data_IF_014035720514
#
_entry.id   IF_014035720514
#
_cell.length_a   1.000
_cell.length_b   1.000
_cell.length_c   1.000
_cell.angle_alpha   90.00
_cell.angle_beta   90.00
_cell.angle_gamma   90.00
#
_symmetry.space_group_name_H-M   'P 1'
#
loop_
_entity.id
_entity.type
_entity.pdbx_description
1 polymer ?
#
# COMPACT_ATOMS: atom_id res chain seq x y z
N UNK A 1 11.92 -1.16 20.02
CA UNK A 1 11.18 -1.67 19.02
C UNK A 1 12.04 -1.82 17.79
N UNK A 2 12.19 -2.98 16.97
CA UNK A 2 13.18 -3.17 16.17
C UNK A 2 12.88 -3.70 14.36
N UNK A 3 13.09 -2.47 13.47
CA UNK A 3 12.97 -1.50 12.04
C UNK A 3 13.59 -1.86 11.27
N UNK A 4 13.47 -3.01 10.23
CA UNK A 4 14.17 -2.79 9.12
C UNK A 4 14.02 -2.18 8.15
N UNK A 5 14.87 -1.27 7.43
CA UNK A 5 14.95 -0.27 6.84
C UNK A 5 15.35 -0.83 5.25
N UNK A 6 14.54 -0.71 4.18
CA UNK A 6 15.20 -0.75 3.32
C UNK A 6 14.62 0.78 1.97
N UNK A 7 15.14 1.50 1.85
CA UNK A 7 14.92 2.76 1.12
C UNK A 7 14.93 2.60 -0.20
N UNK A 8 15.85 1.84 -0.85
CA UNK A 8 15.71 0.97 -1.85
C UNK A 8 16.54 1.90 -3.38
N UNK A 9 16.16 2.73 -3.94
CA UNK A 9 16.30 3.07 -5.13
C UNK A 9 15.51 4.73 -5.05
N UNK A 10 16.05 5.72 -6.46
CA UNK A 10 15.76 7.11 -6.08
C UNK A 10 14.93 7.93 -5.38
N UNK A 11 14.26 8.49 -5.45
CA UNK A 11 13.67 9.28 -4.24
C UNK A 11 13.38 8.43 -2.43
N UNK A 12 13.36 7.08 -3.06
CA UNK A 12 13.12 6.42 -1.79
C UNK A 12 14.23 6.32 -0.45
N UNK A 13 15.60 6.72 -0.60
CA UNK A 13 16.25 7.26 0.53
C UNK A 13 16.11 8.44 0.95
N UNK A 14 15.53 9.65 0.30
CA UNK A 14 14.91 10.96 0.21
C UNK A 14 14.36 10.66 1.17
N UNK A 15 12.64 10.09 1.16
CA UNK A 15 11.32 10.46 1.61
C UNK A 15 11.58 9.10 2.50
N UNK A 16 12.47 8.35 3.22
CA UNK A 16 12.79 7.14 4.21
C UNK A 16 13.67 8.14 5.35
N UNK A 17 14.58 8.63 4.68
CA UNK A 17 15.35 9.53 5.96
C UNK A 17 14.16 10.35 6.39
N UNK A 18 13.38 11.52 5.65
CA UNK A 18 12.47 11.87 7.04
C UNK A 18 11.27 11.27 7.39
N UNK A 19 11.22 10.56 7.43
CA UNK A 19 10.10 9.35 7.73
C UNK A 19 10.37 8.84 8.99
N UNK A 20 12.08 8.71 8.88
CA UNK A 20 12.72 8.30 10.19
C UNK A 20 12.57 9.19 11.05
N UNK A 21 13.15 10.37 10.95
CA UNK A 21 13.59 11.63 11.44
C UNK A 21 12.06 11.57 12.18
N UNK A 22 10.60 11.63 11.77
CA UNK A 22 10.11 11.59 12.22
C UNK A 22 9.55 10.69 13.12
N UNK A 23 10.03 9.58 13.15
CA UNK A 23 9.78 8.52 13.78
C UNK A 23 10.55 9.05 15.49
N UNK A 24 11.78 9.04 14.77
CA UNK A 24 12.45 9.12 15.97
C UNK A 24 12.57 10.43 17.16
N UNK A 25 11.69 11.76 16.54
CA UNK A 25 11.13 12.74 16.85
C UNK A 25 10.59 12.24 18.05
N UNK A 26 9.31 10.64 17.87
CA UNK A 26 8.51 10.45 18.73
C UNK A 26 8.82 9.71 19.68
N UNK A 27 10.00 8.14 19.20
CA UNK A 27 10.29 7.29 19.64
C UNK A 27 12.05 7.02 19.85
N UNK A 28 12.23 6.76 21.01
CA UNK A 28 13.63 6.86 21.29
C UNK A 28 14.09 5.12 21.47
N UNK A 29 13.06 4.67 21.38
CA UNK A 29 13.50 2.81 21.42
C UNK A 29 13.30 2.35 20.61
N UNK A 30 13.82 3.17 18.98
CA UNK A 30 13.60 2.40 18.17
C UNK A 30 15.31 1.87 17.70
N UNK A 31 15.43 0.82 17.07
CA UNK A 31 16.76 0.30 16.67
C UNK A 31 16.34 -0.29 14.93
N UNK A 32 17.01 0.81 14.60
CA UNK A 32 16.92 0.31 12.88
C UNK A 32 18.17 0.03 12.08
N UNK A 33 17.78 -1.73 11.30
CA UNK A 33 18.71 -2.25 10.87
C UNK A 33 18.50 -1.63 9.10
N UNK A 34 19.36 -1.18 8.09
CA UNK A 34 19.30 -1.10 7.02
C UNK A 34 19.90 -1.86 5.73
N UNK A 35 18.81 -2.16 4.78
CA UNK A 35 18.76 -3.09 3.79
C UNK A 35 19.46 -2.30 2.72
N UNK A 36 20.59 -3.19 2.03
CA UNK A 36 21.16 -2.62 0.60
C UNK A 36 19.79 -3.36 -0.41
N UNK A 37 18.95 -3.22 -0.50
CA UNK A 37 18.11 -4.44 -1.75
C UNK A 37 17.39 -3.11 -2.56
N UNK A 38 17.26 -3.24 -3.54
CA UNK A 38 17.35 -2.57 -4.87
C UNK A 38 17.74 -2.75 -5.85
N UNK A 39 18.01 -1.31 -7.16
CA UNK A 39 18.81 -1.71 -8.65
C UNK A 39 20.17 -1.66 -8.08
N UNK A 40 20.72 -0.91 -7.21
CA UNK A 40 21.81 -0.87 -6.34
C UNK A 40 22.89 -2.49 -6.43
N UNK A 41 22.25 -2.91 -5.73
CA UNK A 41 22.27 -4.29 -5.29
C UNK A 41 22.74 -5.13 -6.50
N UNK A 42 21.45 -5.50 -7.64
CA UNK A 42 21.66 -5.91 -8.32
C UNK A 42 22.58 -5.79 -9.51
N UNK A 43 22.77 -4.52 -9.91
CA UNK A 43 23.90 -3.57 -10.49
C UNK A 43 24.84 -3.92 -10.31
N UNK A 44 25.37 -4.59 -8.92
CA UNK A 44 26.58 -5.06 -8.09
C UNK A 44 26.90 -6.12 -8.46
N UNK A 45 26.21 -6.93 -7.95
CA UNK A 45 26.49 -8.50 -8.10
C UNK A 45 25.51 -9.56 -8.27
N UNK A 46 24.06 -8.91 -9.03
CA UNK A 46 23.01 -9.88 -9.74
C UNK A 46 22.36 -10.37 -9.15
N UNK A 47 22.51 -9.98 -7.67
CA UNK A 47 21.42 -10.25 -6.25
C UNK A 47 20.23 -9.33 -5.85
N UNK A 48 19.15 -9.69 -5.98
CA UNK A 48 17.79 -9.27 -5.25
C UNK A 48 17.70 -9.20 -4.18
N UNK A 49 16.70 -11.19 -3.48
CA UNK A 49 16.58 -11.13 -2.48
C UNK A 49 16.92 -12.67 -2.10
N UNK A 50 17.63 -12.56 -1.03
CA UNK A 50 18.91 -14.04 -0.67
C UNK A 50 17.59 -14.68 0.51
N UNK A 51 17.94 -15.64 0.79
CA UNK A 51 17.40 -16.14 1.81
C UNK A 51 17.84 -15.70 3.27
N UNK A 52 18.92 -15.72 2.67
CA UNK A 52 19.61 -14.74 4.32
C UNK A 52 18.99 -13.65 4.47
N UNK A 53 18.64 -12.57 3.69
CA UNK A 53 18.33 -10.92 3.57
C UNK A 53 16.89 -11.59 4.56
N UNK A 54 15.87 -12.57 4.20
CA UNK A 54 14.31 -13.44 4.68
C UNK A 54 14.65 -13.64 5.68
N UNK A 55 15.86 -14.51 6.23
CA UNK A 55 15.62 -14.69 7.32
C UNK A 55 15.73 -13.70 8.46
N UNK A 56 16.65 -12.59 8.44
CA UNK A 56 17.48 -11.27 8.45
C UNK A 56 16.11 -10.65 8.96
N UNK A 57 15.58 -10.15 7.83
CA UNK A 57 13.88 -9.35 8.30
C UNK A 57 13.20 -9.61 8.89
N UNK A 58 13.02 -11.16 9.10
CA UNK A 58 11.87 -11.65 10.18
C UNK A 58 12.58 -11.47 11.66
N UNK A 59 13.49 -11.08 11.69
CA UNK A 59 13.59 -10.61 13.30
C UNK A 59 13.43 -9.55 13.79
N UNK A 60 12.56 -8.50 12.76
CA UNK A 60 12.21 -7.26 12.96
C UNK A 60 10.55 -7.22 13.52
N UNK A 61 10.52 -6.44 14.28
CA UNK A 61 8.89 -6.05 13.94
C UNK A 61 8.14 -5.09 12.84
N UNK A 62 8.87 -4.69 12.33
CA UNK A 62 8.24 -4.38 10.69
C UNK A 62 9.58 -4.26 9.92
N UNK A 63 9.04 -3.60 8.73
CA UNK A 63 9.74 -3.67 7.69
C UNK A 63 9.12 -2.08 6.69
N UNK A 64 10.08 -0.71 6.81
CA UNK A 64 10.10 0.65 6.09
C UNK A 64 10.56 0.30 5.00
N UNK A 65 9.62 0.76 3.76
CA UNK A 65 10.41 0.24 2.57
C UNK A 65 9.97 1.95 1.85
N UNK A 66 11.24 2.45 0.86
CA UNK A 66 11.15 3.47 0.50
C UNK A 66 10.45 3.31 -1.07
N UNK A 67 11.38 3.17 -1.51
CA UNK A 67 10.81 2.60 -3.11
C UNK A 67 12.21 1.60 -3.74
N UNK A 68 11.44 0.97 -4.70
CA UNK A 68 12.31 0.07 -5.59
C UNK A 68 11.92 0.36 -7.08
N UNK A 69 12.96 0.43 -7.90
CA UNK A 69 13.40 -0.12 -9.16
C UNK A 69 14.04 1.59 -9.58
N UNK A 70 14.83 1.41 -10.74
CA UNK A 70 15.18 2.29 -11.89
C UNK A 70 15.11 1.88 -13.17
N UNK A 71 14.09 2.18 -14.05
CA UNK A 71 13.78 1.77 -15.44
C UNK A 71 14.97 2.17 -16.28
N UNK A 72 15.41 3.34 -15.98
CA UNK A 72 16.80 3.64 -16.80
C UNK A 72 18.06 2.59 -16.47
N UNK A 73 18.37 1.29 -15.66
CA UNK A 73 19.84 0.91 -15.17
C UNK A 73 19.58 -0.86 -15.02
N UNK A 74 17.51 -0.99 -14.86
CA UNK A 74 17.08 -2.38 -14.39
C UNK A 74 15.95 -2.75 -15.33
N UNK A 75 16.00 -3.24 -16.19
CA UNK A 75 14.81 -3.70 -17.24
C UNK A 75 13.51 -3.94 -16.06
N UNK A 76 12.61 -3.34 -16.61
CA UNK A 76 11.07 -3.45 -16.11
C UNK A 76 10.41 -5.01 -15.46
N UNK A 77 9.59 -4.67 -14.31
CA UNK A 77 9.65 -6.43 -14.08
C UNK A 77 11.33 -7.24 -13.24
N UNK A 78 12.16 -6.83 -12.94
CA UNK A 78 13.53 -7.73 -12.75
C UNK A 78 13.10 -7.31 -11.09
N UNK A 79 12.92 -6.05 -10.57
CA UNK A 79 13.41 -6.13 -9.02
C UNK A 79 11.43 -6.42 -8.62
N UNK A 80 10.39 -5.84 -9.38
CA UNK A 80 9.16 -6.45 -8.90
C UNK A 80 8.72 -8.02 -8.58
N UNK A 81 9.40 -8.79 -9.62
CA UNK A 81 9.45 -9.99 -9.32
C UNK A 81 10.41 -10.55 -8.83
N UNK A 82 11.55 -10.31 -8.87
CA UNK A 82 12.85 -10.88 -7.79
C UNK A 82 12.83 -10.17 -6.54
N UNK A 83 11.91 -9.57 -6.18
CA UNK A 83 11.94 -8.81 -4.71
C UNK A 83 10.86 -8.11 -3.94
N UNK A 84 10.21 -7.48 -4.42
CA UNK A 84 8.97 -6.78 -4.12
C UNK A 84 8.10 -7.87 -4.06
N UNK A 85 6.96 -8.98 -5.07
CA UNK A 85 7.13 -9.96 -5.00
C UNK A 85 7.13 -10.78 -4.24
N UNK A 86 8.57 -11.33 -4.09
CA UNK A 86 8.88 -12.58 -2.76
C UNK A 86 8.82 -11.77 -1.72
N UNK A 87 8.99 -10.83 -1.74
CA UNK A 87 8.86 -10.20 0.38
C UNK A 87 7.27 -10.21 0.14
N UNK A 88 6.39 -10.45 -0.40
CA UNK A 88 5.30 -10.27 0.15
C UNK A 88 4.79 -11.62 0.14
N UNK A 89 4.74 -12.43 -0.99
CA UNK A 89 4.66 -13.87 -0.89
C UNK A 89 5.45 -15.07 0.57
N UNK A 90 6.55 -14.35 0.58
CA UNK A 90 7.51 -15.32 1.46
C UNK A 90 7.20 -14.46 2.95
N UNK A 91 6.56 -13.66 3.19
CA UNK A 91 6.15 -13.06 4.10
C UNK A 91 4.78 -12.54 4.70
N UNK A 92 4.12 -13.30 3.68
CA UNK A 92 2.41 -14.04 3.75
C UNK A 92 1.84 -12.59 4.00
N UNK A 93 2.59 -11.61 3.33
CA UNK A 93 1.69 -10.25 3.22
C UNK A 93 -0.13 -10.25 2.22
N UNK A 94 -1.01 -10.70 2.89
CA UNK A 94 -1.82 -11.23 2.19
C UNK A 94 -2.98 -9.89 2.38
N UNK A 95 -2.68 -9.22 3.23
CA UNK A 95 -3.33 -7.53 3.11
C UNK A 95 -2.39 -6.55 2.48
N UNK A 96 -3.34 -6.28 1.02
CA UNK A 96 -2.67 -4.94 1.05
C UNK A 96 -3.33 -4.04 1.30
N UNK A 97 -3.03 -3.00 2.65
CA UNK A 97 -3.85 -1.88 2.99
C UNK A 97 -3.55 -0.21 2.43
N UNK A 98 -4.38 0.01 1.90
CA UNK A 98 -4.65 1.46 0.76
C UNK A 98 -5.71 2.57 1.59
N UNK A 99 -5.38 3.29 2.97
CA UNK A 99 -6.04 4.42 3.20
C UNK A 99 -5.54 5.79 2.04
N UNK A 100 -6.90 6.26 1.69
CA UNK A 100 -6.91 7.29 0.94
C UNK A 100 -8.44 8.18 1.41
N UNK A 101 -7.33 9.27 1.70
CA UNK A 101 -7.96 10.80 2.89
C UNK A 101 -7.71 11.76 1.69
N UNK A 102 -8.54 12.80 0.99
CA UNK A 102 -8.27 14.18 1.01
C UNK A 102 -7.79 14.72 1.96
N UNK A 103 -6.71 15.57 2.00
CA UNK A 103 -6.18 15.98 3.28
C UNK A 103 -6.74 17.94 2.41
N UNK A 104 -6.66 18.38 3.58
CA UNK A 104 -7.32 20.29 3.26
C UNK A 104 -6.04 20.49 2.65
N UNK A 105 -5.96 21.79 1.54
CA UNK A 105 -4.55 22.11 0.99
C UNK A 105 -4.49 21.26 -0.62
N UNK A 106 -4.94 20.12 -0.09
CA UNK A 106 -4.74 18.86 -1.65
C UNK A 106 -5.10 19.28 -2.16
N UNK A 107 -4.84 19.18 -3.77
CA UNK A 107 -6.01 19.60 -5.20
C UNK A 107 -6.23 18.07 -5.58
N UNK A 108 -7.69 18.15 -5.23
CA UNK A 108 -8.10 17.22 -6.31
C UNK A 108 -8.58 17.58 -7.82
N UNK A 109 -8.89 16.34 -8.57
CA UNK A 109 -8.96 16.52 -10.12
C UNK A 109 -10.90 16.53 -10.18
N UNK A 110 -11.54 16.20 -8.74
CA UNK A 110 -12.64 16.17 -9.17
C UNK A 110 -13.42 17.66 -8.33
N UNK A 111 -14.37 18.25 -9.16
CA UNK A 111 -14.89 19.67 -8.91
C UNK A 111 -15.85 20.30 -7.91
N UNK A 112 -16.13 18.89 -7.20
CA UNK A 112 -16.90 19.04 -5.89
C UNK A 112 -16.63 17.42 -5.18
N UNK A 113 -15.00 17.28 -4.73
CA UNK A 113 -14.38 15.86 -3.73
C UNK A 113 -15.62 15.43 -2.64
N UNK A 114 -16.04 16.43 -1.90
CA UNK A 114 -16.35 16.60 -0.73
C UNK A 114 -15.06 16.18 0.10
N UNK A 115 -15.62 15.22 1.13
CA UNK A 115 -15.08 14.91 2.67
C UNK A 115 -14.35 13.24 2.17
N UNK A 116 -13.86 13.23 1.47
CA UNK A 116 -13.24 11.88 0.95
C UNK A 116 -11.71 11.03 2.38
N UNK A 117 -12.61 10.01 2.75
CA UNK A 117 -12.27 9.24 3.36
C UNK A 117 -12.91 7.31 3.91
N UNK A 118 -11.41 7.12 3.19
CA UNK A 118 -11.34 5.56 2.42
C UNK A 118 -10.48 4.52 3.18
N UNK A 119 -10.98 3.65 3.36
CA UNK A 119 -10.02 2.26 3.00
C UNK A 119 -10.00 0.66 2.18
N UNK A 120 -8.72 0.69 1.13
CA UNK A 120 -8.93 -0.22 0.03
C UNK A 120 -8.31 -1.44 1.26
N UNK A 121 -9.16 -2.37 1.94
CA UNK A 121 -8.24 -3.67 1.67
C UNK A 121 -8.25 -4.49 0.55
N UNK A 122 -6.95 -4.84 -0.01
CA UNK A 122 -6.20 -5.57 -1.19
C UNK A 122 -6.11 -6.63 -0.82
N UNK A 123 -6.95 -7.47 -1.59
CA UNK A 123 -5.82 -9.12 -1.31
C UNK A 123 -4.40 -8.95 -2.20
N UNK A 124 -3.55 -9.07 -1.55
CA UNK A 124 -2.01 -8.98 -1.75
C UNK A 124 -1.17 -10.70 -2.13
N UNK A 125 -1.23 -11.82 -2.10
CA UNK A 125 -1.10 -12.76 -2.24
C UNK A 125 -1.34 -13.77 -3.46
N UNK A 126 -2.77 -13.47 -3.67
CA UNK A 126 -3.49 -14.44 -4.64
C UNK A 126 -4.07 -13.78 -6.36
N UNK A 127 -4.79 -14.33 -7.05
CA UNK A 127 -5.15 -13.57 -7.83
C UNK A 127 -4.36 -13.59 -9.23
N UNK A 128 -4.33 -12.89 -10.99
CA UNK A 128 -3.21 -12.91 -11.06
C UNK A 128 -1.80 -12.80 -11.08
N UNK A 129 -1.74 -12.40 -9.86
CA UNK A 129 -0.19 -11.95 -9.40
C UNK A 129 0.07 -13.12 -8.72
N UNK A 130 -0.24 -14.43 -8.30
CA UNK A 130 -0.04 -15.57 -8.28
C UNK A 130 1.21 -16.38 -9.37
N UNK A 131 1.44 -15.67 -10.59
CA UNK A 131 2.31 -15.80 -11.84
C UNK A 131 1.68 -17.60 -12.67
N UNK A 132 0.50 -18.02 -12.13
CA UNK A 132 -0.25 -19.01 -12.72
C UNK A 132 -0.40 -18.98 -14.38
N UNK A 133 0.50 -19.53 -15.01
CA UNK A 133 0.05 -18.72 -16.36
C UNK A 133 1.12 -19.60 -17.31
N UNK A 134 1.37 -19.22 -18.45
CA UNK A 134 2.14 -19.15 -19.45
C UNK A 134 1.93 -18.93 -21.30
N UNK A 135 3.07 -19.19 -21.42
CA UNK A 135 2.90 -19.29 -23.28
C UNK A 135 2.93 -20.31 -24.19
N UNK A 136 2.41 -20.88 -25.08
CA UNK A 136 2.25 -21.30 -26.10
C UNK A 136 3.03 -21.36 -27.13
N UNK A 137 3.53 -22.01 -28.53
CA UNK A 137 3.90 -21.37 -30.00
C UNK A 137 4.20 -20.16 -29.75
N UNK A 138 5.16 -19.69 -28.49
CA UNK A 138 5.39 -18.08 -28.35
C UNK A 138 6.49 -17.82 -29.76
N UNK A 139 5.90 -16.37 -30.16
CA UNK A 139 6.63 -15.83 -31.89
C UNK A 139 5.76 -16.05 -32.60
N UNK A 140 4.68 -16.77 -32.79
CA UNK A 140 3.99 -17.79 -33.94
C UNK A 140 2.49 -16.85 -33.70
N UNK A 141 2.06 -16.98 -35.66
CA UNK A 141 0.72 -16.24 -35.47
C UNK A 141 -0.45 -17.55 -34.55
N UNK A 142 0.24 -18.53 -34.50
CA UNK A 142 -0.69 -18.98 -33.28
C UNK A 142 -0.59 -19.74 -32.07
N UNK A 143 0.37 -18.11 -31.65
CA UNK A 143 0.43 -18.21 -30.05
C UNK A 143 -0.54 -18.11 -29.29
N UNK A 144 -0.56 -19.01 -27.90
CA UNK A 144 -1.13 -18.18 -26.52
C UNK A 144 -0.87 -18.18 -25.59
N UNK A 145 -1.02 -17.22 -24.60
CA UNK A 145 -0.96 -16.68 -23.72
C UNK A 145 -2.06 -16.96 -23.11
N UNK A 146 -1.69 -17.70 -21.34
CA UNK A 146 -2.98 -17.25 -20.86
C UNK A 146 -2.66 -16.82 -19.52
N UNK A 147 -3.10 -16.13 -18.62
CA UNK A 147 -2.98 -16.05 -17.13
C UNK A 147 -4.11 -16.60 -16.07
N UNK A 148 -4.03 -16.95 -15.36
CA UNK A 148 -4.55 -17.57 -14.37
C UNK A 148 -4.83 -16.84 -12.94
N UNK A 149 -6.28 -16.34 -12.60
CA UNK A 149 -6.61 -16.02 -11.62
C UNK A 149 -7.00 -16.87 -10.45
N UNK A 150 -6.09 -16.99 -9.93
CA UNK A 150 -6.02 -17.93 -8.44
C UNK A 150 -6.40 -17.69 -7.78
N UNK A 151 -7.64 -18.00 -6.74
CA UNK A 151 -8.69 -17.54 -5.12
C UNK A 151 -8.45 -19.34 -4.46
N UNK A 152 -8.01 -18.95 -3.34
CA UNK A 152 -8.32 -20.16 -2.33
C UNK A 152 -9.10 -19.20 -1.49
N UNK A 153 -9.90 -20.45 -0.55
CA UNK A 153 -10.73 -19.68 0.43
C UNK A 153 -9.99 -19.07 1.46
N UNK A 154 -8.76 -19.73 1.98
CA UNK A 154 -8.18 -19.17 2.93
C UNK A 154 -7.65 -18.02 2.83
N UNK A 155 -7.49 -17.61 1.55
CA UNK A 155 -6.71 -16.41 0.70
C UNK A 155 -7.69 -15.23 1.51
N UNK A 156 -8.62 -15.54 0.62
CA UNK A 156 -9.73 -14.61 0.57
C UNK A 156 -10.36 -14.28 2.09
N UNK A 157 -10.52 -15.32 2.48
CA UNK A 157 -11.71 -15.20 3.92
C UNK A 157 -10.47 -14.07 4.97
N UNK A 158 -9.34 -14.62 5.27
CA UNK A 158 -8.61 -13.59 5.68
C UNK A 158 -8.51 -12.30 5.68
N UNK A 159 -8.67 -12.06 4.20
CA UNK A 159 -8.54 -10.19 3.62
C UNK A 159 -9.82 -9.60 4.12
N UNK A 160 -11.01 -10.64 3.81
CA UNK A 160 -12.28 -10.69 4.40
C UNK A 160 -12.78 -10.24 5.93
N UNK A 161 -11.71 -10.90 6.59
CA UNK A 161 -12.15 -10.63 7.88
C UNK A 161 -11.46 -9.14 8.39
N UNK A 162 -10.77 -8.94 7.82
CA UNK A 162 -9.10 -7.92 8.02
C UNK A 162 -10.02 -6.78 7.60
N UNK A 163 -11.07 -6.97 6.74
CA UNK A 163 -11.62 -5.68 5.84
C UNK A 163 -12.65 -5.17 7.09
N UNK A 164 -13.62 -6.98 7.51
CA UNK A 164 -14.98 -6.70 8.65
C UNK A 164 -14.27 -5.83 9.90
N UNK A 165 -13.02 -6.05 10.35
CA UNK A 165 -12.81 -5.60 11.26
C UNK A 165 -12.24 -3.74 11.32
N UNK A 166 -11.55 -3.98 10.37
CA UNK A 166 -11.63 -2.15 10.12
C UNK A 166 -12.84 -1.66 9.69
N UNK A 167 -13.94 -2.15 8.89
CA UNK A 167 -15.27 -1.61 9.19
C UNK A 167 -15.86 -1.14 10.38
N UNK A 168 -15.80 -2.39 10.93
CA UNK A 168 -16.55 -1.71 12.62
C UNK A 168 -15.53 -1.07 13.67
N UNK A 169 -14.25 -0.92 13.11
CA UNK A 169 -13.69 0.51 14.20
C UNK A 169 -14.03 1.82 13.48
N UNK A 170 -14.59 2.18 11.91
CA UNK A 170 -15.02 3.16 11.22
C UNK A 170 -16.46 2.73 11.07
N UNK A 171 -16.61 3.51 9.94
CA UNK A 171 -18.38 3.86 10.08
C UNK A 171 -18.75 2.52 9.37
N UNK A 172 -18.70 1.85 9.95
CA UNK A 172 -19.31 0.29 9.81
C UNK A 172 -19.95 -0.30 8.74
N UNK A 173 -19.09 0.88 7.27
CA UNK A 173 -20.06 -0.06 6.30
C UNK A 173 -18.62 -0.16 5.31
N UNK A 174 -18.78 -1.58 4.86
CA UNK A 174 -18.16 -2.53 3.82
C UNK A 174 -18.07 -2.93 2.52
N UNK A 175 -17.86 -2.34 1.29
CA UNK A 175 -18.02 -2.43 0.20
C UNK A 175 -17.30 -3.13 -0.70
N UNK A 176 -17.78 -5.07 -0.61
CA UNK A 176 -17.16 -5.89 -1.91
C UNK A 176 -16.98 -5.42 -2.92
N UNK A 177 -15.90 -4.72 -3.88
CA UNK A 177 -16.31 -5.02 -5.35
C UNK A 177 -15.11 -5.85 -6.11
N UNK A 178 -15.78 -6.24 -6.83
CA UNK A 178 -15.51 -7.90 -7.55
C UNK A 178 -16.40 -7.45 -9.09
N UNK A 179 -16.10 -9.03 -9.77
CA UNK A 179 -16.88 -8.91 -11.21
C UNK A 179 -17.74 -10.39 -11.42
N UNK A 180 -18.27 -10.71 -10.44
CA UNK A 180 -19.34 -11.62 -9.95
C UNK A 180 -20.10 -12.31 -11.68
N UNK A 181 -20.72 -11.49 -12.34
CA UNK A 181 -21.54 -11.37 -13.50
C UNK A 181 -20.07 -12.53 -14.61
N UNK A 182 -18.81 -11.93 -14.62
CA UNK A 182 -17.91 -12.79 -15.42
C UNK A 182 -16.71 -13.52 -14.89
N UNK A 183 -16.73 -13.58 -13.61
CA UNK A 183 -15.67 -14.24 -13.07
C UNK A 183 -16.50 -15.08 -11.63
N UNK A 184 -17.44 -15.74 -12.25
CA UNK A 184 -18.79 -16.34 -11.84
C UNK A 184 -18.20 -17.64 -10.72
N UNK A 185 -16.69 -18.25 -10.84
CA UNK A 185 -15.82 -18.88 -9.68
C UNK A 185 -15.19 -18.98 -8.74
N UNK A 186 -14.72 -17.37 -8.96
CA UNK A 186 -14.04 -16.30 -7.64
C UNK A 186 -14.94 -15.75 -7.42
N UNK A 187 -15.89 -15.45 -7.81
CA UNK A 187 -16.79 -14.40 -7.45
C UNK A 187 -17.89 -15.25 -6.15
N UNK A 188 -18.11 -16.30 -6.44
CA UNK A 188 -19.22 -17.25 -6.10
C UNK A 188 -17.93 -17.47 -4.81
N UNK A 189 -16.67 -17.90 -4.78
CA UNK A 189 -16.16 -18.28 -3.57
C UNK A 189 -16.10 -16.84 -2.49
N UNK A 190 -15.81 -15.69 -3.13
CA UNK A 190 -15.99 -14.03 -2.20
C UNK A 190 -17.08 -14.24 -1.87
N UNK A 191 -18.27 -14.49 -2.36
CA UNK A 191 -19.15 -14.31 -1.92
C UNK A 191 -19.51 -15.01 -0.63
N UNK A 192 -19.08 -16.45 -0.56
CA UNK A 192 -19.30 -17.06 0.73
C UNK A 192 -18.46 -16.88 2.06
N UNK A 193 -17.36 -16.08 1.66
CA UNK A 193 -16.35 -15.88 2.69
C UNK A 193 -17.16 -14.13 3.22
N UNK A 194 -17.47 -13.21 2.11
CA UNK A 194 -18.35 -12.22 3.17
C UNK A 194 -19.60 -12.30 3.95
N UNK A 195 -20.41 -13.49 3.08
CA UNK A 195 -21.29 -14.36 3.85
C UNK A 195 -21.14 -14.70 5.27
N UNK A 196 -20.23 -15.44 5.45
CA UNK A 196 -20.06 -16.33 6.79
C UNK A 196 -19.25 -15.75 7.45
N UNK A 197 -18.10 -14.33 7.22
CA UNK A 197 -17.20 -13.76 7.89
C UNK A 197 -18.55 -12.98 8.23
N UNK A 198 -19.33 -12.20 7.49
CA UNK A 198 -20.29 -11.40 7.76
C UNK A 198 -21.02 -11.69 9.13
N UNK A 199 -21.26 -12.48 9.29
CA UNK A 199 -22.17 -13.64 10.26
C UNK A 199 -21.72 -12.80 12.30
N UNK A 200 -20.50 -12.54 11.62
CA UNK A 200 -19.37 -12.27 12.95
C UNK A 200 -19.89 -10.84 13.43
N UNK A 201 -20.09 -10.18 12.36
CA UNK A 201 -20.28 -8.47 12.36
C UNK A 201 -21.15 -8.14 11.93
N UNK A 202 -22.82 -8.08 12.45
CA UNK A 202 -23.96 -8.14 11.96
C UNK A 202 -24.18 -6.53 12.12
N UNK A 203 -23.06 -5.60 12.90
CA UNK A 203 -23.46 -4.06 12.90
C UNK A 203 -22.80 -3.54 11.79
N UNK A 204 -21.83 -4.78 11.03
CA UNK A 204 -21.72 -4.10 9.42
C UNK A 204 -22.55 -3.92 8.18
N UNK A 205 -22.81 -2.73 7.60
CA UNK A 205 -23.62 -2.98 6.32
C UNK A 205 -22.43 -3.04 5.37
N UNK A 206 -22.97 -4.18 4.74
CA UNK A 206 -22.27 -4.90 3.48
C UNK A 206 -22.68 -4.45 2.27
N UNK A 207 -22.28 -3.72 0.88
CA UNK A 207 -22.65 -3.53 0.09
C UNK A 207 -21.95 -4.51 -1.10
N UNK A 208 -22.47 -4.39 -2.31
CA UNK A 208 -21.62 -4.98 -3.83
C UNK A 208 -21.80 -4.04 -4.39
N UNK A 209 -20.55 -3.69 -5.25
CA UNK A 209 -20.40 -2.83 -6.83
C UNK A 209 -19.55 -3.87 -7.69
N UNK A 210 -19.93 -3.60 -9.09
CA UNK A 210 -18.63 -4.40 -9.72
C UNK A 210 -17.85 -3.63 -9.82
N UNK A 211 -16.66 -3.71 -10.41
CA UNK A 211 -15.49 -3.20 -10.60
C UNK A 211 -15.78 -1.79 -11.41
N UNK A 212 -16.44 -1.98 -12.42
CA UNK A 212 -16.56 -0.98 -13.28
C UNK A 212 -17.93 -0.22 -12.92
N UNK A 213 -18.50 -0.35 -12.28
CA UNK A 213 -19.56 0.78 -11.52
C UNK A 213 -18.70 1.52 -10.45
N UNK A 214 -17.62 0.31 -10.01
CA UNK A 214 -17.12 1.32 -8.66
C UNK A 214 -16.27 2.02 -8.94
N UNK A 215 -15.57 1.94 -10.07
CA UNK A 215 -14.62 2.72 -11.31
C UNK A 215 -15.50 4.36 -11.23
N UNK A 216 -17.00 4.68 -11.61
CA UNK A 216 -17.48 5.70 -12.24
C UNK A 216 -18.28 5.81 -10.25
N UNK A 217 -18.63 5.05 -9.29
CA UNK A 217 -18.63 6.30 -8.33
C UNK A 217 -17.38 6.23 -7.46
N UNK A 218 -16.41 6.23 -7.54
CA UNK A 218 -14.92 6.52 -7.36
C UNK A 218 -14.75 8.00 -7.98
N UNK A 219 -15.02 8.32 -8.95
CA UNK A 219 -15.04 9.77 -9.34
C UNK A 219 -16.43 10.24 -9.02
N UNK A 220 -17.41 9.90 -8.90
CA UNK A 220 -18.93 10.74 -8.71
C UNK A 220 -19.41 10.87 -7.18
N UNK A 221 -19.14 10.07 -6.50
CA UNK A 221 -19.39 9.96 -5.00
C UNK A 221 -18.23 9.08 -4.32
N UNK A 222 -17.20 9.16 -4.19
CA UNK A 222 -15.80 8.78 -3.55
C UNK A 222 -16.24 9.10 -1.71
N UNK A 223 -16.97 9.74 -1.23
CA UNK A 223 -17.40 10.13 0.28
C UNK A 223 -18.12 9.06 0.59
N UNK A 224 -18.80 8.44 -0.54
CA UNK A 224 -20.01 7.16 0.41
C UNK A 224 -19.08 5.83 0.75
N UNK A 225 -17.87 5.81 0.06
CA UNK A 225 -17.39 4.51 0.77
C UNK A 225 -16.70 4.84 2.33
N UNK A 226 -16.26 3.57 2.77
CA UNK A 226 -15.60 4.11 4.35
C UNK A 226 -14.97 2.51 3.86
N UNK A 227 -14.81 1.29 3.83
CA UNK A 227 -13.88 0.22 3.76
C UNK A 227 -14.46 -0.02 2.19
N UNK A 228 -13.54 -0.51 1.60
CA UNK A 228 -13.84 -1.49 0.20
C UNK A 228 -12.74 -2.50 0.81
N UNK A 229 -13.10 -3.80 0.10
CA UNK A 229 -12.82 -4.93 -0.20
C UNK A 229 -12.75 -5.56 -1.36
N UNK A 230 -11.79 -6.15 -1.91
CA UNK A 230 -11.61 -6.51 -3.19
C UNK A 230 -10.20 -7.26 -3.21
N UNK A 231 -9.67 -7.96 -4.72
CA UNK A 231 -9.24 -9.08 -5.22
C UNK A 231 -7.72 -8.50 -5.44
N UNK A 232 -6.83 -8.84 -5.72
CA UNK A 232 -5.44 -8.10 -5.91
C UNK A 232 -5.08 -7.76 -6.86
N UNK A 233 -5.86 -7.71 -8.53
CA UNK A 233 -6.34 -6.79 -9.58
C UNK A 233 -6.74 -5.42 -9.57
N UNK A 234 -8.07 -5.97 -9.16
CA UNK A 234 -9.06 -4.57 -9.50
C UNK A 234 -8.60 -4.20 -8.03
N UNK A 235 -8.32 -4.81 -6.89
CA UNK A 235 -7.17 -3.75 -5.75
C UNK A 235 -6.34 -2.57 -6.65
N UNK A 236 -5.22 -3.50 -7.20
CA UNK A 236 -4.64 -2.25 -7.91
C UNK A 236 -5.02 -0.95 -8.42
N UNK A 237 -5.85 -1.51 -9.28
CA UNK A 237 -6.59 -0.81 -10.23
C UNK A 237 -7.32 0.88 -9.62
N UNK A 238 -7.89 0.16 -8.84
CA UNK A 238 -8.67 1.27 -7.59
C UNK A 238 -8.05 2.35 -6.61
N UNK A 239 -6.69 1.43 -6.38
CA UNK A 239 -6.31 2.22 -4.92
C UNK A 239 -5.42 3.23 -6.12
N UNK A 240 -4.73 3.16 -7.33
CA UNK A 240 -4.39 4.31 -7.96
C UNK A 240 -5.39 5.54 -8.52
N UNK A 241 -6.53 4.63 -8.81
CA UNK A 241 -7.81 6.06 -9.17
C UNK A 241 -8.06 6.70 -7.68
N UNK A 242 -8.20 6.10 -6.61
CA UNK A 242 -8.20 6.17 -5.17
C UNK A 242 -7.43 7.25 -4.99
N UNK A 243 -6.17 7.14 -5.00
CA UNK A 243 -5.02 8.05 -5.13
C UNK A 243 -5.05 8.87 -6.12
N UNK A 244 -5.20 9.48 -7.04
CA UNK A 244 -6.02 10.41 -8.40
C UNK A 244 -6.62 11.53 -7.53
N UNK A 245 -8.31 10.80 -6.90
CA UNK A 245 -9.43 11.37 -6.91
C UNK A 245 -9.06 12.05 -5.12
N UNK A 246 -7.95 11.66 -4.53
CA UNK A 246 -7.17 11.94 -3.10
C UNK A 246 -6.50 13.35 -3.00
N UNK A 247 -5.68 13.57 -4.31
CA UNK A 247 -4.88 14.58 -4.14
C UNK A 247 -3.46 14.02 -5.00
N UNK A 248 -3.80 13.37 -5.00
CA UNK A 248 -2.19 12.15 -6.14
C UNK A 248 -1.37 11.53 -4.68
N UNK A 249 -0.57 10.88 -5.15
CA UNK A 249 0.20 9.59 -4.54
C UNK A 249 1.15 10.06 -3.42
N UNK A 250 1.26 11.44 -3.64
CA UNK A 250 2.91 11.97 -2.03
C UNK A 250 1.90 11.88 -1.10
N UNK A 251 0.71 11.96 -0.68
CA UNK A 251 -0.21 11.54 0.04
C UNK A 251 -0.40 9.99 0.82
N UNK A 252 -0.22 9.27 -0.10
CA UNK A 252 -0.54 7.95 -0.36
C UNK A 252 0.23 7.14 0.50
N UNK A 253 -0.16 6.28 2.07
CA UNK A 253 0.40 5.48 2.35
C UNK A 253 0.07 3.76 1.87
N UNK A 254 1.14 2.64 1.87
CA UNK A 254 0.56 1.62 2.11
C UNK A 254 1.33 0.46 3.17
N UNK A 255 0.39 -0.57 3.50
CA UNK A 255 0.46 -1.55 3.83
C UNK A 255 0.55 -2.96 3.78
N UNK A 256 1.71 -3.15 3.93
CA UNK A 256 1.50 -4.69 3.29
C UNK A 256 1.56 -5.70 4.54
N UNK A 257 0.43 -6.39 4.99
CA UNK A 257 -0.03 -6.68 6.25
C UNK A 257 0.26 -8.46 5.96
N UNK A 258 0.64 -8.91 6.99
CA UNK A 258 0.30 -10.30 7.46
C UNK A 258 -0.76 -9.91 8.58
N UNK A 259 -1.69 -10.80 8.29
CA UNK A 259 -2.70 -10.60 9.56
C UNK A 259 -2.77 -11.88 10.57
N UNK A 260 -1.86 -12.28 10.33
CA UNK A 260 -1.16 -13.39 11.54
C UNK A 260 -0.49 -12.94 12.31
N UNK A 261 0.11 -11.74 11.84
CA UNK A 261 1.20 -11.18 12.80
C UNK A 261 2.47 -12.26 13.20
N UNK A 262 3.14 -13.32 12.12
CA UNK A 262 3.70 -13.70 12.39
C UNK A 262 5.07 -13.78 11.63
N UNK A 263 5.01 -12.78 10.34
CA UNK A 263 5.83 -12.03 9.95
C UNK A 263 6.08 -11.14 10.03
N UNK A 264 7.01 -9.28 9.97
CA UNK A 264 6.80 -8.50 9.94
C UNK A 264 6.21 -7.79 8.63
N UNK A 265 5.10 -7.24 9.12
CA UNK A 265 4.37 -6.55 8.20
C UNK A 265 5.14 -4.82 7.12
N UNK A 266 5.20 -4.62 5.96
CA UNK A 266 5.73 -3.76 5.28
C UNK A 266 5.09 -2.82 5.35
N UNK A 267 5.73 -1.37 5.63
CA UNK A 267 5.25 -0.69 5.12
C UNK A 267 6.04 0.72 4.26
N UNK A 268 5.14 1.15 3.44
CA UNK A 268 5.81 1.75 2.17
C UNK A 268 5.19 2.96 1.56
N UNK A 269 5.32 4.18 0.81
CA UNK A 269 4.55 4.92 -0.27
C UNK A 269 3.92 4.24 -1.37
N UNK A 270 2.69 4.71 -2.00
CA UNK A 270 2.70 4.20 -2.90
C UNK A 270 3.38 4.91 -4.24
N UNK A 271 3.33 6.02 -4.19
CA UNK A 271 4.81 6.41 -5.20
C UNK A 271 6.36 5.70 -5.85
N UNK A 272 6.39 5.83 -6.71
CA UNK A 272 8.04 4.33 -7.09
C UNK A 272 8.77 5.38 -6.84
N UNK A 273 10.34 5.31 -7.60
CA UNK A 273 11.09 5.68 -7.34
C UNK A 273 11.44 7.30 -7.83
N UNK A 274 10.64 7.49 -9.07
CA UNK A 274 10.81 8.55 -9.66
C UNK A 274 12.59 9.27 -9.53
N UNK A 275 12.75 8.26 -10.43
CA UNK A 275 14.87 8.84 -10.61
C UNK A 275 14.93 10.14 -11.13
N UNK A 276 13.92 10.34 -12.28
CA UNK A 276 14.39 11.91 -12.57
C UNK A 276 14.52 13.07 -11.92
N UNK A 277 13.71 13.09 -10.30
CA UNK A 277 14.13 13.54 -9.61
C UNK A 277 14.48 13.49 -8.43
N UNK A 278 15.49 12.27 -8.50
CA UNK A 278 16.46 11.62 -7.44
C UNK A 278 17.11 12.53 -7.28
N UNK A 279 17.89 12.65 -5.50
CA UNK A 279 18.97 13.46 -5.01
C UNK A 279 18.59 15.18 -5.61
N UNK A 280 17.16 15.87 -6.10
CA UNK A 280 17.22 16.88 -6.06
C UNK A 280 16.69 17.56 -5.07
N UNK A 281 16.35 16.99 -3.91
CA UNK A 281 15.87 17.14 -2.38
C UNK A 281 14.21 17.74 -2.91
N UNK A 282 13.34 17.50 -3.70
CA UNK A 282 12.00 18.45 -3.89
C UNK A 282 10.85 16.98 -4.08
N UNK A 283 10.91 15.80 -3.49
CA UNK A 283 10.24 14.67 -3.32
C UNK A 283 9.71 14.96 -2.13
N UNK A 284 7.51 15.13 -2.25
CA UNK A 284 7.31 14.97 -1.14
C UNK A 284 7.15 13.87 0.05
N UNK A 285 7.82 13.96 1.07
CA UNK A 285 7.86 13.00 2.00
C UNK A 285 6.76 12.23 2.77
N UNK A 286 5.68 13.25 2.49
CA UNK A 286 4.70 12.78 3.54
C UNK A 286 4.22 11.15 3.47
N UNK A 287 4.49 10.72 1.78
CA UNK A 287 3.52 9.36 1.43
C UNK A 287 4.66 8.63 3.09
N UNK A 288 5.48 8.72 2.79
CA UNK A 288 6.51 7.84 3.84
C UNK A 288 5.98 8.10 5.15
N UNK A 289 6.43 9.28 5.08
CA UNK A 289 5.65 9.77 6.83
C UNK A 289 4.79 9.07 7.03
N UNK A 290 3.48 8.89 6.35
CA UNK A 290 2.41 8.49 6.51
C UNK A 290 2.44 6.77 6.62
N UNK A 291 3.27 6.31 6.18
CA UNK A 291 3.43 4.83 5.64
C UNK A 291 4.58 4.46 7.47
N UNK A 292 4.87 5.12 8.26
CA UNK A 292 5.31 5.30 9.35
C UNK A 292 4.26 5.06 10.35
N UNK A 293 3.10 6.53 10.31
CA UNK A 293 1.70 6.15 11.05
C UNK A 293 0.93 5.25 10.96
N UNK A 294 1.09 4.44 9.43
CA UNK A 294 -0.04 3.38 9.54
C UNK A 294 0.95 2.18 10.29
N UNK A 295 2.06 2.26 10.10
CA UNK A 295 2.97 1.05 10.57
C UNK A 295 2.80 1.04 12.84
N UNK A 296 2.73 2.41 13.02
CA UNK A 296 2.75 2.23 14.55
C UNK A 296 1.72 2.35 14.82
N UNK A 297 0.21 2.38 14.09
CA UNK A 297 -0.79 2.12 14.20
C UNK A 297 -1.16 0.34 14.14
N UNK A 298 -0.73 -0.54 12.72
CA UNK A 298 -0.54 -1.77 13.07
C UNK A 298 0.44 -2.50 14.34
N UNK A 299 1.06 -1.64 14.82
CA UNK A 299 2.06 -2.22 16.49
C UNK A 299 0.92 -1.77 17.18
N UNK A 300 -0.01 -1.51 17.14
CA UNK A 300 -0.84 -0.85 18.41
C UNK A 300 -0.35 0.73 18.98
N UNK A 301 0.36 1.19 18.42
CA UNK A 301 0.70 2.73 18.90
C UNK A 301 -0.24 3.77 18.01
N UNK A 302 -1.01 3.66 18.48
CA UNK A 302 -2.10 4.72 17.84
C UNK A 302 -1.94 6.30 18.38
N UNK A 303 -1.86 6.40 19.68
CA UNK A 303 -1.35 7.59 19.77
C UNK A 303 0.13 8.39 19.39
N UNK A 304 0.96 7.54 18.67
CA UNK A 304 2.09 8.14 17.80
C UNK A 304 1.46 8.46 16.23
N UNK A 305 0.85 7.06 15.84
CA UNK A 305 0.09 7.35 14.74
C UNK A 305 -1.09 8.62 14.50
N UNK A 306 -1.83 8.87 15.08
CA UNK A 306 -2.41 10.12 14.81
C UNK A 306 -1.98 11.49 15.75
N UNK A 307 -1.11 11.29 16.58
CA UNK A 307 -0.11 12.74 16.24
C UNK A 307 0.76 12.60 15.07
N UNK A 308 1.21 11.90 14.15
CA UNK A 308 1.70 11.85 13.06
C UNK A 308 0.78 12.22 12.01
N UNK A 309 -0.10 11.64 12.22
CA UNK A 309 -1.36 12.23 10.97
C UNK A 309 -1.42 13.35 11.02
N UNK A 310 -2.07 14.07 12.17
CA UNK A 310 -2.61 15.46 12.70
C UNK A 310 -1.62 16.48 12.14
N UNK A 311 0.01 16.03 12.61
CA UNK A 311 1.39 17.00 12.17
C UNK A 311 1.39 17.01 10.37
N UNK A 312 1.02 16.03 9.59
CA UNK A 312 1.03 15.71 8.34
C UNK A 312 -0.05 16.81 7.82
N UNK A 313 -1.59 16.67 8.26
CA UNK A 313 -2.38 17.19 8.11
C UNK A 313 -2.42 18.81 7.99
N UNK A 314 -1.52 19.68 9.64
CA UNK A 314 -1.15 20.82 9.51
C UNK A 314 -0.13 21.17 8.29
N UNK A 315 0.83 20.33 8.19
CA UNK A 315 2.04 20.43 7.29
C UNK A 315 1.04 20.98 5.83
N UNK A 316 0.17 19.55 5.27
CA UNK A 316 -0.54 20.09 4.44
C UNK A 316 -1.29 21.24 4.18
N UNK A 317 -2.22 21.34 4.50
CA UNK A 317 -2.80 22.76 5.47
C UNK A 317 -2.19 23.87 5.23
N UNK A 318 -0.66 24.04 5.21
CA UNK A 318 -0.37 25.46 5.32
C UNK A 318 0.68 25.70 3.97
N UNK A 319 0.65 25.18 2.99
CA UNK A 319 0.91 25.13 1.87
C UNK A 319 0.52 26.13 0.87
N UNK A 320 1.21 26.78 0.30
CA UNK A 320 0.93 27.58 -0.89
C UNK A 320 0.18 27.30 -2.26
N UNK A 321 0.92 25.70 -2.56
CA UNK A 321 0.55 25.58 -3.61
C UNK A 321 1.72 25.41 -4.75
N UNK A 322 3.21 25.76 -4.03
CA UNK A 322 4.59 26.35 -4.54
C UNK A 322 4.96 24.45 -4.69
N UNK A 323 6.49 24.23 -5.03
CA UNK A 323 7.39 23.45 -4.91
C UNK A 323 7.36 23.18 -3.47
N UNK A 324 7.38 21.85 -3.24
CA UNK A 324 8.27 21.48 -1.86
C UNK A 324 9.51 21.55 -1.91
N UNK A 325 10.28 21.44 -0.91
CA UNK A 325 11.73 21.06 -0.63
C UNK A 325 11.27 19.60 0.21
N UNK A 326 11.98 18.51 0.10
CA UNK A 326 11.46 16.94 0.96
C UNK A 326 12.27 17.52 2.53
N UNK A 327 13.44 17.52 3.20
CA UNK A 327 14.08 18.08 4.03
C UNK A 327 12.88 19.00 5.23
N UNK A 328 12.61 20.32 4.57
CA UNK A 328 11.44 21.53 5.01
C UNK A 328 10.78 20.98 5.35
N UNK A 329 9.95 20.18 4.74
CA UNK A 329 8.88 19.27 4.94
C UNK A 329 8.48 18.38 6.11
N UNK A 330 9.99 17.89 5.93
CA UNK A 330 9.97 16.53 7.29
C UNK A 330 10.02 17.61 8.66
N UNK A 331 11.02 18.67 8.62
CA UNK A 331 11.18 19.85 9.48
C UNK A 331 10.05 20.06 10.04
N UNK A 332 9.08 20.41 8.90
CA UNK A 332 7.88 21.04 9.56
C UNK A 332 7.02 20.19 9.82
N UNK A 333 6.79 18.84 9.88
CA UNK A 333 6.20 17.86 9.92
C UNK A 333 6.72 17.49 11.63
N UNK A 334 7.95 17.39 12.25
CA UNK A 334 8.15 17.12 13.54
C UNK A 334 7.75 18.83 14.32
N UNK A 335 8.42 19.94 13.21
CA UNK A 335 7.80 20.95 14.46
C UNK A 335 6.19 20.94 14.76
N UNK A 336 5.50 20.25 14.23
CA UNK A 336 3.59 19.93 14.45
C UNK A 336 3.80 18.88 15.17
N UNK A 337 4.61 17.59 16.03
CA UNK A 337 4.51 16.93 16.34
C UNK A 337 3.75 17.78 17.54
N UNK A 338 3.04 16.92 18.26
CA UNK A 338 2.78 18.37 19.81
C UNK A 338 1.85 16.86 21.00
#
# INVERSE_FOLDING_TARGET
MKLAVIAGDGIGTEVTAEALKVLHALRDDVETTDYDLGARRYLRNGELLTDADLESLREHDAILLGAIGDPRTVPAGVLERGLLLPLRFKLDHAVNLRPSKLYPGSSSPLANPGDIDFVVVREGTEGLYCGNGGTLREGTDHEVASEVSQNTYFGVERVVRDAFERAQSRRKKLTWVHKTNVLVNAGGLWQRAIETVGQEYPEVQVDYNHIDAATIYMVTKPQEYDVIVTDNLFGDILTDLAGAVTGGIGLAASGNIDPSRKNPSMFEPVHGSAPDIAGQGIADPCAAILSVALMLRHLGDDANAEAIEAAVLAEASSRDGGPVKTAEVGDRVVANLK
#
